data_IF_052871936465
#
_entry.id   IF_052871936465
#
_cell.length_a   1.000
_cell.length_b   1.000
_cell.length_c   1.000
_cell.angle_alpha   90.00
_cell.angle_beta   90.00
_cell.angle_gamma   90.00
#
_symmetry.space_group_name_H-M   'P 1'
#
loop_
_entity.id
_entity.type
_entity.pdbx_description
1 polymer ?
#
# COMPACT_ATOMS: atom_id res chain seq x y z
N UNK A 1 -14.04 -4.26 -20.92
CA UNK A 1 -13.87 -4.57 -19.19
C UNK A 1 -13.07 -5.71 -19.05
N UNK A 2 -12.22 -5.29 -18.60
CA UNK A 2 -11.78 -6.40 -17.82
C UNK A 2 -11.93 -6.53 -16.33
N UNK A 3 -12.28 -7.39 -15.66
CA UNK A 3 -11.73 -7.44 -14.17
C UNK A 3 -11.27 -8.08 -13.61
N UNK A 4 -9.97 -7.93 -14.32
CA UNK A 4 -8.38 -8.43 -14.04
C UNK A 4 -7.63 -7.36 -13.67
N UNK A 5 -7.23 -7.46 -12.61
CA UNK A 5 -5.81 -6.90 -12.18
C UNK A 5 -4.64 -6.46 -12.65
N UNK A 6 -4.03 -5.42 -12.95
CA UNK A 6 -2.54 -5.12 -13.28
C UNK A 6 -1.65 -5.10 -12.66
N UNK A 7 -0.57 -6.23 -12.79
CA UNK A 7 0.42 -7.40 -11.78
C UNK A 7 1.36 -6.14 -11.63
N UNK A 8 1.37 -5.26 -11.33
CA UNK A 8 1.73 -3.64 -11.11
C UNK A 8 1.19 -3.10 -10.37
N UNK A 9 2.17 -2.71 -9.13
CA UNK A 9 1.12 -2.28 -7.80
C UNK A 9 2.44 -1.33 -7.00
N UNK A 10 1.92 -0.54 -6.10
CA UNK A 10 2.67 0.27 -4.85
C UNK A 10 2.40 0.12 -3.74
N UNK A 11 3.04 0.15 -3.05
CA UNK A 11 3.14 0.03 -1.49
C UNK A 11 3.74 1.73 -0.87
N UNK A 12 3.20 2.33 -0.33
CA UNK A 12 3.11 3.57 0.30
C UNK A 12 3.56 3.47 1.95
N UNK A 13 4.42 3.55 2.05
CA UNK A 13 4.97 3.70 3.62
C UNK A 13 4.73 5.10 4.28
N UNK A 14 3.29 5.66 4.82
CA UNK A 14 3.32 6.79 5.09
C UNK A 14 3.76 7.09 6.55
N UNK A 15 4.40 8.24 6.46
CA UNK A 15 5.71 8.33 8.31
C UNK A 15 5.98 9.60 8.44
N UNK A 16 6.14 9.58 9.66
CA UNK A 16 6.66 10.91 9.94
C UNK A 16 8.06 11.47 10.31
N UNK A 17 8.09 12.46 10.49
CA UNK A 17 9.47 12.63 10.59
C UNK A 17 10.71 12.04 12.18
N UNK A 18 9.73 11.81 13.03
CA UNK A 18 10.38 11.16 13.96
C UNK A 18 9.63 9.49 14.07
N UNK A 19 9.61 9.19 12.68
CA UNK A 19 9.60 7.64 12.11
C UNK A 19 8.48 7.02 12.37
N UNK A 20 7.78 7.43 13.02
CA UNK A 20 6.28 6.70 13.00
C UNK A 20 5.63 6.27 11.88
N UNK A 21 4.80 5.00 11.63
CA UNK A 21 4.58 4.32 10.23
C UNK A 21 3.25 3.99 10.48
N UNK A 22 2.32 4.59 9.68
CA UNK A 22 1.01 3.82 9.43
C UNK A 22 0.64 3.02 9.07
N UNK A 23 0.06 1.95 9.60
CA UNK A 23 -0.51 0.78 9.15
C UNK A 23 -1.95 0.46 9.28
N UNK A 24 -2.56 -0.04 8.52
CA UNK A 24 -4.01 -0.41 8.56
C UNK A 24 -4.33 -1.76 8.37
N UNK A 25 -4.99 -2.59 9.14
CA UNK A 25 -5.82 -3.75 9.37
C UNK A 25 -6.54 -4.26 7.98
N UNK A 26 -6.31 -5.31 7.20
CA UNK A 26 -7.08 -5.74 6.41
C UNK A 26 -8.45 -6.25 6.91
N UNK A 27 -10.15 -5.25 6.23
CA UNK A 27 -10.74 -6.03 6.13
C UNK A 27 -11.02 -7.51 5.99
N UNK A 28 -10.45 -7.98 4.71
CA UNK A 28 -10.79 -9.77 4.05
C UNK A 28 -9.91 -10.38 5.11
N UNK A 29 -8.45 -9.72 5.63
CA UNK A 29 -8.29 -10.80 6.73
C UNK A 29 -7.84 -10.31 8.09
N UNK A 30 -8.69 -10.37 8.89
CA UNK A 30 -8.35 -9.50 10.24
C UNK A 30 -6.65 -9.99 11.23
N UNK A 31 -5.88 -9.34 11.01
CA UNK A 31 -4.56 -9.63 12.32
C UNK A 31 -3.52 -9.14 10.89
N UNK A 32 -3.84 -9.12 9.52
CA UNK A 32 -3.08 -8.66 9.06
C UNK A 32 -3.09 -7.12 8.85
N UNK A 33 -1.99 -6.56 8.99
CA UNK A 33 -1.54 -4.92 8.83
C UNK A 33 -0.45 -4.83 7.69
N UNK A 34 -0.81 -3.60 7.53
CA UNK A 34 0.15 -3.37 6.37
C UNK A 34 0.12 -1.99 6.07
N UNK A 35 1.11 -1.25 5.42
CA UNK A 35 1.47 0.24 4.57
C UNK A 35 0.13 0.34 3.26
N UNK A 36 0.10 1.29 3.03
CA UNK A 36 -1.00 1.24 2.26
C UNK A 36 -0.44 0.54 0.72
N UNK A 37 -1.38 -0.09 -0.37
CA UNK A 37 -1.09 -1.01 -1.13
C UNK A 37 -2.01 -1.00 -2.12
N UNK A 38 -2.22 -0.83 -3.53
CA UNK A 38 -2.59 -1.07 -4.59
C UNK A 38 -2.30 -1.26 -5.67
N UNK A 39 -3.08 -1.70 -6.57
CA UNK A 39 -2.62 -1.62 -8.02
C UNK A 39 -2.93 -0.72 -9.04
N UNK A 40 -2.23 -0.64 -10.02
CA UNK A 40 -2.42 0.32 -10.74
C UNK A 40 -3.90 0.06 -11.54
N UNK A 41 -4.69 0.99 -12.14
CA UNK A 41 -6.28 0.78 -12.50
C UNK A 41 -5.81 0.46 -14.01
N UNK A 42 -5.20 0.80 -14.88
CA UNK A 42 -4.69 0.44 -16.25
C UNK A 42 -3.00 0.55 -16.28
N UNK A 43 -2.60 -0.03 -17.63
CA UNK A 43 -0.97 -0.17 -17.01
C UNK A 43 -0.38 1.02 -17.62
N UNK A 44 -1.27 2.11 -18.55
CA UNK A 44 -0.53 3.29 -18.79
C UNK A 44 -0.25 4.14 -17.33
N UNK A 45 -1.01 3.68 -16.49
CA UNK A 45 -1.09 4.96 -15.49
C UNK A 45 -0.09 4.91 -14.72
N UNK A 46 0.89 6.21 -14.47
CA UNK A 46 1.97 6.48 -13.69
C UNK A 46 1.86 6.54 -12.47
N UNK A 47 2.69 5.87 -11.99
CA UNK A 47 3.06 4.97 -10.52
C UNK A 47 2.65 5.90 -9.31
N UNK A 48 2.88 7.38 -9.67
CA UNK A 48 2.56 8.56 -8.64
C UNK A 48 1.24 8.63 -8.91
N UNK A 49 0.82 8.61 -9.85
CA UNK A 49 -1.11 8.79 -9.69
C UNK A 49 -1.43 7.37 -8.95
N UNK A 50 -1.14 6.18 -8.99
CA UNK A 50 -1.54 5.27 -8.33
C UNK A 50 -1.35 5.43 -6.97
N UNK A 51 -0.52 6.03 -6.50
CA UNK A 51 -0.42 6.17 -5.24
C UNK A 51 -0.98 7.57 -4.87
N UNK A 52 -1.33 8.47 -5.09
CA UNK A 52 -1.95 9.46 -5.10
C UNK A 52 -3.38 8.93 -4.86
N UNK A 53 -4.23 8.07 -5.45
CA UNK A 53 -5.60 7.53 -5.85
C UNK A 53 -5.41 6.63 -4.41
N UNK A 54 -4.40 5.17 -4.39
CA UNK A 54 -4.76 4.92 -3.38
C UNK A 54 -4.83 5.18 -1.94
N UNK A 55 -3.74 6.09 -1.88
CA UNK A 55 -3.94 6.74 -0.33
C UNK A 55 -4.87 7.56 -0.05
N UNK A 56 -5.48 8.44 -1.55
CA UNK A 56 -6.67 9.03 -0.29
C UNK A 56 -7.98 8.06 -0.23
N UNK A 57 -8.17 7.16 -1.27
CA UNK A 57 -9.44 5.95 -1.03
C UNK A 57 -8.67 5.34 0.29
N UNK A 58 -7.83 5.16 0.82
CA UNK A 58 -7.91 4.02 1.56
C UNK A 58 -7.39 4.99 3.24
N UNK A 59 -6.75 6.43 3.15
CA UNK A 59 -6.54 6.72 4.29
C UNK A 59 -7.27 8.40 4.49
N UNK A 60 -8.17 8.71 3.21
CA UNK A 60 -8.20 10.37 3.20
C UNK A 60 -6.92 11.15 3.07
N UNK A 61 -5.73 11.33 2.71
CA UNK A 61 -4.92 12.00 2.82
C UNK A 61 -4.84 11.88 1.61
N UNK A 62 -4.48 13.99 1.11
CA UNK A 62 -4.54 14.35 -0.25
C UNK A 62 -3.05 14.46 -0.43
N UNK A 63 -1.99 13.80 -1.22
CA UNK A 63 -0.79 13.30 -1.36
C UNK A 63 -0.16 14.74 -1.73
N UNK A 64 -1.38 15.73 -2.45
CA UNK A 64 -0.49 16.59 -3.07
C UNK A 64 -0.06 17.84 -2.07
N UNK A 65 -0.49 17.71 -0.43
CA UNK A 65 0.18 18.35 0.75
C UNK A 65 1.24 18.01 1.10
N UNK A 66 1.67 17.17 0.99
CA UNK A 66 3.11 16.70 1.75
C UNK A 66 4.13 15.82 0.28
N UNK A 67 5.32 15.51 1.42
CA UNK A 67 6.14 14.95 0.18
C UNK A 67 5.98 13.26 -0.31
N UNK A 68 5.71 13.08 -1.84
CA UNK A 68 5.67 11.92 -1.78
C UNK A 68 6.80 11.44 -2.75
N UNK A 69 7.92 10.88 -2.16
CA UNK A 69 8.78 9.95 -2.63
C UNK A 69 8.84 8.82 -3.32
N UNK A 70 9.54 8.23 -4.51
CA UNK A 70 10.06 6.94 -5.28
C UNK A 70 11.34 6.28 -4.57
N UNK A 71 11.38 5.77 -3.92
CA UNK A 71 12.77 5.06 -3.51
C UNK A 71 13.20 4.33 -3.77
N UNK A 72 12.71 4.04 -5.29
CA UNK A 72 13.02 3.54 -6.14
C UNK A 72 13.50 1.90 -6.39
N UNK A 73 12.64 1.25 -5.03
CA UNK A 73 12.94 -0.10 -4.48
C UNK A 73 11.73 -0.69 -5.52
N UNK A 74 11.58 -1.98 -5.18
CA UNK A 74 11.01 -3.11 -6.18
C UNK A 74 11.17 -3.83 -5.33
N UNK A 75 9.73 -4.75 -5.33
CA UNK A 75 9.46 -6.08 -5.21
C UNK A 75 8.94 -6.82 -5.74
N UNK A 76 9.55 -8.07 -6.55
CA UNK A 76 8.98 -9.15 -7.67
C UNK A 76 8.38 -10.48 -6.46
N UNK A 77 7.39 -10.20 -6.35
CA UNK A 77 7.14 -12.30 -5.70
C UNK A 77 5.97 -12.38 -6.14
N UNK A 78 5.37 -13.74 -6.35
CA UNK A 78 4.48 -14.44 -6.99
C UNK A 78 3.77 -14.54 -5.83
N UNK A 79 2.72 -14.32 -6.62
CA UNK A 79 1.21 -13.95 -6.27
C UNK A 79 0.50 -15.36 -5.65
N UNK A 80 -0.41 -15.64 -4.49
CA UNK A 80 -0.83 -16.44 -3.61
C UNK A 80 -2.00 -17.18 -4.74
N UNK A 81 -1.58 -18.51 -5.14
CA UNK A 81 -2.50 -19.37 -5.62
C UNK A 81 -4.00 -18.84 -6.21
N UNK A 82 -4.16 -18.64 -4.49
CA UNK A 82 -5.97 -18.28 -4.25
C UNK A 82 -6.27 -16.92 -4.55
N UNK A 83 -4.90 -16.07 -4.95
CA UNK A 83 -5.11 -14.46 -5.65
C UNK A 83 -5.17 -14.82 -7.03
N UNK A 84 -4.48 -16.03 -7.56
CA UNK A 84 -4.44 -15.35 -9.26
C UNK A 84 -5.42 -15.42 -10.15
N UNK A 85 -6.89 -15.71 -9.54
CA UNK A 85 -8.07 -15.60 -10.33
C UNK A 85 -8.39 -13.93 -10.91
N UNK A 86 -7.70 -12.99 -10.06
CA UNK A 86 -7.84 -11.52 -9.92
C UNK A 86 -6.61 -10.79 -11.29
N UNK A 87 -5.85 -11.90 -11.60
CA UNK A 87 -5.08 -11.51 -12.82
C UNK A 87 -5.28 -11.88 -14.01
N UNK A 88 -4.42 -11.42 -15.30
CA UNK A 88 -4.74 -12.12 -16.93
C UNK A 88 -4.41 -13.35 -16.37
N UNK A 89 -4.40 -14.42 -17.71
CA UNK A 89 -4.15 -16.03 -17.44
C UNK A 89 -2.44 -15.90 -17.83
N UNK A 90 -1.64 -16.74 -16.80
CA UNK A 90 -0.79 -16.61 -17.55
C UNK A 90 0.39 -16.07 -16.19
N UNK A 91 -0.40 -14.76 -15.53
CA UNK A 91 0.45 -14.09 -14.70
C UNK A 91 0.66 -14.76 -12.95
N UNK A 92 1.57 -15.15 -13.24
CA UNK A 92 2.43 -15.63 -11.19
C UNK A 92 2.70 -14.82 -10.25
N UNK A 93 3.38 -13.08 -10.82
CA UNK A 93 4.37 -12.53 -9.77
C UNK A 93 3.79 -11.32 -10.43
N UNK A 94 3.81 -10.37 -9.24
CA UNK A 94 3.23 -9.09 -9.28
C UNK A 94 4.62 -8.07 -8.67
N UNK A 95 4.94 -6.75 -9.51
CA UNK A 95 6.16 -6.11 -9.19
C UNK A 95 5.36 -4.88 -8.64
N UNK A 96 6.43 -4.71 -7.41
CA UNK A 96 5.87 -3.79 -6.31
C UNK A 96 6.42 -2.58 -6.35
N UNK A 97 6.02 -1.51 -6.41
CA UNK A 97 6.83 -0.36 -6.53
C UNK A 97 6.99 0.68 -5.30
N UNK A 98 7.74 0.23 -4.53
CA UNK A 98 8.00 1.30 -3.17
C UNK A 98 7.92 2.60 -2.99
N UNK A 99 7.19 3.56 -2.36
CA UNK A 99 7.12 4.91 -2.23
C UNK A 99 6.70 5.40 -0.37
N UNK A 100 7.15 6.62 -0.30
CA UNK A 100 7.14 6.68 1.10
C UNK A 100 6.52 8.33 0.59
N UNK A 101 5.76 8.53 1.61
CA UNK A 101 5.12 9.70 1.76
C UNK A 101 5.22 10.07 3.69
N UNK A 102 6.01 11.35 3.23
CA UNK A 102 6.57 11.99 4.45
C UNK A 102 5.01 13.24 5.33
N UNK A 103 4.52 12.58 6.09
CA UNK A 103 3.76 13.70 6.42
C UNK A 103 4.35 14.10 8.04
N UNK A 104 3.58 15.84 8.39
CA UNK A 104 4.31 16.47 9.58
C UNK A 104 4.21 15.43 10.86
N UNK A 105 2.94 15.28 10.88
CA UNK A 105 2.47 14.37 11.91
C UNK A 105 2.14 13.18 11.74
N UNK A 106 1.44 12.40 13.52
CA UNK A 106 0.25 11.74 12.61
C UNK A 106 -0.71 11.96 12.87
N UNK A 107 -1.35 11.87 11.20
CA UNK A 107 -2.51 12.81 10.83
C UNK A 107 -3.72 11.74 11.14
N UNK A 108 -4.76 12.72 11.26
CA UNK A 108 -6.44 11.90 11.34
C UNK A 108 -6.47 11.14 9.99
N UNK A 109 -7.00 9.99 10.09
CA UNK A 109 -7.19 8.76 9.02
C UNK A 109 -8.75 8.11 8.60
N UNK A 110 -9.12 8.91 7.87
CA UNK A 110 -10.96 8.80 7.23
C UNK A 110 -10.28 6.94 6.59
N UNK A 111 -10.51 6.16 7.04
CA UNK A 111 -10.32 4.38 6.46
C UNK A 111 -11.92 3.78 5.34
N UNK A 112 -10.96 3.73 4.34
CA UNK A 112 -12.58 2.38 3.64
C UNK A 112 -13.00 1.64 4.45
N UNK A 113 -14.50 1.58 4.74
CA UNK A 113 -15.40 0.37 6.00
C UNK A 113 -14.74 -0.40 5.62
N UNK A 114 -14.78 -0.70 4.10
CA UNK A 114 -15.00 -2.08 3.68
C UNK A 114 -13.31 -3.10 3.27
N UNK A 115 -12.78 -2.16 3.30
CA UNK A 115 -11.32 -2.63 3.39
C UNK A 115 -10.57 -2.49 4.17
N UNK A 116 -10.45 -2.00 5.38
CA UNK A 116 -10.13 -1.85 6.36
C UNK A 116 -10.48 -1.76 7.96
N UNK A 117 -10.73 -2.60 8.71
CA UNK A 117 -10.81 -2.29 10.13
C UNK A 117 -10.54 -1.57 10.69
N UNK A 118 -9.13 -1.46 11.00
CA UNK A 118 -8.49 -0.17 12.11
C UNK A 118 -7.03 0.68 11.49
N UNK A 119 -6.82 1.26 11.65
CA UNK A 119 -5.89 1.92 11.53
C UNK A 119 -4.65 2.68 13.12
N UNK A 120 -2.77 2.20 12.83
CA UNK A 120 -2.17 2.50 14.04
C UNK A 120 -1.27 3.21 13.35
N UNK A 121 -0.79 4.13 14.19
CA UNK A 121 0.62 5.25 14.13
C UNK A 121 1.54 4.26 14.76
N UNK A 122 2.28 4.24 14.59
CA UNK A 122 3.75 2.96 15.49
C UNK A 122 5.05 3.29 14.89
N UNK A 123 6.19 3.25 16.08
CA UNK A 123 7.36 3.22 15.73
C UNK A 123 7.72 2.45 14.83
N UNK A 124 8.38 2.80 13.69
CA UNK A 124 9.13 1.96 12.87
C UNK A 124 9.61 0.57 12.60
N UNK A 125 10.09 0.38 14.12
CA UNK A 125 10.84 -1.02 14.51
C UNK A 125 9.53 -1.63 14.61
N UNK A 126 8.52 -1.19 15.45
CA UNK A 126 6.97 -1.89 15.84
C UNK A 126 6.32 -2.40 14.65
N UNK A 127 5.98 -1.97 13.56
CA UNK A 127 5.43 -1.43 12.10
C UNK A 127 6.02 -2.31 11.60
N UNK A 128 6.91 -2.50 11.65
CA UNK A 128 7.82 -3.86 10.81
C UNK A 128 7.49 -4.72 11.09
N UNK A 129 7.80 -4.93 12.36
CA UNK A 129 7.23 -6.37 13.21
C UNK A 129 5.33 -6.89 13.22
N UNK A 130 4.57 -6.00 12.97
CA UNK A 130 3.52 -5.85 12.78
C UNK A 130 2.87 -6.42 11.29
N UNK A 131 3.48 -6.08 10.34
CA UNK A 131 3.33 -6.40 9.01
C UNK A 131 3.46 -7.56 8.98
N UNK A 132 2.36 -8.24 7.70
CA UNK A 132 2.04 -9.73 7.85
C UNK A 132 3.05 -9.90 6.62
N UNK A 133 3.27 -8.98 5.52
CA UNK A 133 4.46 -9.20 4.56
C UNK A 133 5.79 -8.97 5.06
N UNK A 134 6.94 -9.82 4.16
CA UNK A 134 8.07 -9.53 4.48
C UNK A 134 8.64 -8.33 3.23
N UNK A 135 8.09 -7.82 2.76
CA UNK A 135 7.97 -6.35 1.56
C UNK A 135 7.80 -5.19 2.79
N UNK A 136 6.57 -5.45 3.56
CA UNK A 136 6.16 -4.42 4.15
C UNK A 136 6.98 -3.98 5.23
N UNK A 137 7.49 -5.70 5.64
CA UNK A 137 8.73 -4.79 7.10
C UNK A 137 9.97 -4.39 6.12
N UNK A 138 10.13 -4.41 5.20
CA UNK A 138 11.68 -3.71 4.68
C UNK A 138 11.42 -1.93 4.73
#
# INVERSE_FOLDING_TARGET
MSGTKVPESVLVVIHTPDLKVLLLERADHPGFWQSVTGSKDRVDEPLGETCRREVFEETGIDTARHELTDWQLQNRYEIYPHWRHRYPDGVTHNVEHVFGLRVPEALEVTMAPREHLACEWLPWERAAERCFSWSNAE
#
